data_IF_920464134317
#
_entry.id   IF_920464134317
#
_cell.length_a   1.000
_cell.length_b   1.000
_cell.length_c   1.000
_cell.angle_alpha   90.00
_cell.angle_beta   90.00
_cell.angle_gamma   90.00
#
_symmetry.space_group_name_H-M   'P 1'
#
loop_
_entity.id
_entity.type
_entity.pdbx_description
1 polymer ?
#
# COMPACT_ATOMS: atom_id res chain seq x y z
N UNK A 1 3.55 -25.61 -0.76
CA UNK A 1 3.77 -23.68 -0.19
C UNK A 1 3.43 -23.99 0.80
N UNK A 2 4.49 -23.26 1.68
CA UNK A 2 4.31 -23.76 3.17
C UNK A 2 3.53 -22.04 3.91
N UNK A 3 2.77 -22.47 4.62
CA UNK A 3 2.11 -21.24 5.55
C UNK A 3 2.29 -21.07 6.61
N UNK A 4 2.66 -19.61 7.11
CA UNK A 4 2.78 -19.77 8.81
C UNK A 4 1.07 -20.25 9.08
N UNK A 5 1.67 -20.74 10.47
CA UNK A 5 0.67 -21.57 11.22
C UNK A 5 0.04 -20.49 12.34
N UNK A 6 -0.01 -19.44 12.79
CA UNK A 6 -0.21 -18.22 13.40
C UNK A 6 -1.27 -17.89 12.47
N UNK A 7 -0.92 -16.78 11.34
CA UNK A 7 -1.81 -16.52 10.33
C UNK A 7 -2.24 -17.09 9.14
N UNK A 8 -2.72 -16.24 7.90
CA UNK A 8 -2.72 -17.29 6.66
C UNK A 8 -1.91 -16.65 5.42
N UNK A 9 -0.66 -16.22 5.65
CA UNK A 9 0.55 -15.72 4.91
C UNK A 9 1.36 -16.65 4.46
N UNK A 10 1.07 -16.88 3.12
CA UNK A 10 2.72 -18.08 2.46
C UNK A 10 3.81 -17.24 2.65
N UNK A 11 4.94 -18.40 2.52
CA UNK A 11 5.96 -18.09 2.52
C UNK A 11 6.94 -17.37 1.50
N UNK A 12 6.07 -17.12 0.64
CA UNK A 12 6.17 -16.19 -0.68
C UNK A 12 6.19 -15.13 -0.42
N UNK A 13 5.51 -14.77 0.60
CA UNK A 13 4.99 -13.37 0.21
C UNK A 13 6.11 -12.22 0.36
N UNK A 14 6.17 -10.66 -0.12
CA UNK A 14 7.06 -10.40 -0.51
C UNK A 14 7.70 -9.53 1.04
N UNK A 15 8.74 -9.59 1.19
CA UNK A 15 9.97 -9.15 2.33
C UNK A 15 9.53 -10.59 3.55
N UNK A 16 8.35 -11.19 3.55
CA UNK A 16 8.39 -12.04 4.81
C UNK A 16 9.40 -13.39 4.59
N UNK A 17 9.32 -13.78 6.35
CA UNK A 17 10.42 -14.68 6.19
C UNK A 17 9.39 -15.51 7.12
N UNK A 18 9.43 -17.33 7.11
CA UNK A 18 8.64 -18.43 8.43
C UNK A 18 10.00 -18.66 8.93
N UNK A 19 10.14 -18.66 10.33
CA UNK A 19 11.12 -19.37 10.84
C UNK A 19 10.79 -20.82 11.00
N UNK A 20 11.66 -21.46 12.49
CA UNK A 20 11.81 -22.98 11.51
C UNK A 20 10.60 -23.35 12.59
N UNK A 21 9.81 -22.39 13.66
CA UNK A 21 8.23 -23.01 14.11
C UNK A 21 7.64 -23.18 13.25
N UNK A 22 7.49 -22.49 11.94
CA UNK A 22 6.43 -22.20 10.55
C UNK A 22 5.78 -20.85 10.90
N UNK A 23 5.86 -20.20 11.65
CA UNK A 23 5.63 -18.48 11.89
C UNK A 23 6.35 -17.52 11.51
N UNK A 24 5.27 -16.63 10.92
CA UNK A 24 6.03 -15.40 9.88
C UNK A 24 6.60 -14.54 10.64
N UNK A 25 7.67 -13.64 10.46
CA UNK A 25 8.40 -12.56 10.68
C UNK A 25 7.20 -11.53 10.88
N UNK A 26 6.08 -11.15 10.25
CA UNK A 26 4.71 -10.25 11.14
C UNK A 26 4.28 -10.71 11.80
N UNK A 27 3.56 -12.00 12.48
CA UNK A 27 3.29 -12.18 13.53
C UNK A 27 4.30 -12.87 14.47
N UNK A 28 5.54 -12.78 14.76
CA UNK A 28 6.76 -12.57 15.78
C UNK A 28 6.48 -11.12 16.00
N UNK A 29 6.64 -10.33 15.23
CA UNK A 29 6.59 -8.46 15.20
C UNK A 29 4.87 -8.11 16.12
N UNK A 30 3.95 -8.99 15.72
CA UNK A 30 2.63 -8.87 16.27
C UNK A 30 3.18 -9.41 17.81
N UNK A 31 3.40 -10.43 18.35
CA UNK A 31 3.94 -11.08 19.39
C UNK A 31 4.99 -9.77 20.32
N UNK A 32 5.97 -8.88 19.49
CA UNK A 32 6.42 -7.93 20.80
C UNK A 32 5.60 -6.64 20.35
N UNK A 33 4.99 -6.31 19.63
CA UNK A 33 3.64 -5.19 19.69
C UNK A 33 2.75 -5.45 21.05
N UNK A 34 2.18 -6.73 21.59
CA UNK A 34 1.31 -6.78 22.08
C UNK A 34 2.07 -7.10 24.03
N UNK A 35 3.32 -7.32 24.08
CA UNK A 35 3.79 -7.03 25.11
C UNK A 35 4.14 -5.48 25.58
N UNK A 36 3.86 -4.87 24.68
CA UNK A 36 4.28 -3.15 25.19
C UNK A 36 3.24 -2.48 26.11
N UNK A 37 3.55 -2.21 26.91
CA UNK A 37 3.33 -1.15 28.06
C UNK A 37 2.29 -0.13 27.86
N UNK A 38 1.23 0.30 28.29
CA UNK A 38 1.05 1.48 28.82
C UNK A 38 2.29 2.66 28.91
N UNK A 39 3.10 2.64 29.84
CA UNK A 39 4.50 3.05 30.28
C UNK A 39 4.81 3.26 29.12
N UNK A 40 5.56 2.57 27.93
CA UNK A 40 6.04 2.31 26.89
C UNK A 40 5.46 3.54 25.90
N UNK A 41 4.12 3.47 25.63
CA UNK A 41 3.01 4.58 24.71
C UNK A 41 3.10 5.71 25.40
N UNK A 42 3.13 6.03 26.82
CA UNK A 42 3.68 7.42 27.21
C UNK A 42 4.79 7.38 27.24
N UNK A 43 5.92 7.48 27.63
CA UNK A 43 7.61 7.70 26.79
C UNK A 43 7.46 7.95 25.26
N UNK A 44 6.77 7.18 24.49
CA UNK A 44 6.26 7.83 23.11
C UNK A 44 5.49 9.13 23.17
N UNK A 45 4.30 9.05 23.55
CA UNK A 45 3.74 10.59 23.51
C UNK A 45 4.64 11.22 23.97
N UNK A 46 5.54 11.45 24.78
CA UNK A 46 6.33 12.54 25.40
C UNK A 46 7.70 13.04 23.86
N UNK A 47 8.07 12.00 23.61
CA UNK A 47 9.00 12.13 22.11
C UNK A 47 8.14 12.51 21.11
N UNK A 48 6.64 12.59 21.56
CA UNK A 48 6.02 13.07 20.39
C UNK A 48 6.02 14.51 20.32
N UNK A 49 5.55 14.92 21.56
CA UNK A 49 5.34 16.72 22.14
C UNK A 49 6.73 17.13 21.78
N UNK A 50 7.61 16.73 22.05
CA UNK A 50 9.14 17.40 22.00
C UNK A 50 9.66 17.52 20.50
N UNK A 51 9.31 16.29 20.00
CA UNK A 51 9.26 16.50 18.01
C UNK A 51 8.18 17.54 17.81
N UNK A 52 7.19 18.13 18.24
CA UNK A 52 5.68 19.24 17.47
C UNK A 52 6.66 20.16 18.25
N UNK A 53 7.33 20.79 19.50
CA UNK A 53 7.92 21.80 20.03
C UNK A 53 9.33 21.91 18.85
N UNK A 54 10.00 21.17 18.31
CA UNK A 54 11.05 20.69 17.48
C UNK A 54 10.54 21.64 16.14
N UNK A 55 9.41 21.07 15.45
CA UNK A 55 8.94 21.56 13.95
C UNK A 55 8.37 22.70 14.54
N UNK A 56 7.49 23.10 15.45
CA UNK A 56 7.17 24.50 15.50
C UNK A 56 8.42 25.78 15.32
N UNK A 57 9.67 25.37 16.02
CA UNK A 57 10.78 25.69 16.55
C UNK A 57 12.17 26.36 15.17
N UNK A 58 11.52 24.46 13.86
CA UNK A 58 12.48 25.44 12.88
C UNK A 58 11.67 25.51 11.61
N UNK A 59 10.35 25.90 11.65
CA UNK A 59 9.01 26.63 11.05
C UNK A 59 9.27 27.56 10.62
N UNK A 60 9.70 27.95 9.45
CA UNK A 60 10.16 29.49 8.89
C UNK A 60 8.86 30.09 8.02
N UNK A 61 8.00 29.15 7.65
CA UNK A 61 6.99 29.37 7.04
C UNK A 61 5.33 28.86 7.94
N UNK A 62 4.18 29.18 7.25
CA UNK A 62 2.59 28.94 7.62
C UNK A 62 2.46 27.61 8.48
N UNK A 63 3.46 26.44 7.75
CA UNK A 63 3.10 24.97 8.30
C UNK A 63 4.50 24.83 9.23
N UNK A 64 4.09 24.13 10.39
CA UNK A 64 5.08 22.92 10.76
C UNK A 64 4.93 21.56 10.21
N UNK A 65 4.11 21.25 9.56
CA UNK A 65 4.56 19.93 9.18
C UNK A 65 3.53 19.65 7.88
N UNK A 66 4.12 18.93 6.97
CA UNK A 66 3.43 18.20 5.81
C UNK A 66 2.66 16.54 6.36
N UNK A 67 1.41 16.52 6.16
CA UNK A 67 0.79 15.60 6.03
C UNK A 67 0.24 14.84 4.72
N UNK A 68 1.17 13.71 4.13
CA UNK A 68 0.48 12.78 2.76
C UNK A 68 -0.71 12.32 3.05
N UNK A 69 -2.07 12.39 2.25
CA UNK A 69 -3.22 12.12 2.60
C UNK A 69 -3.88 11.62 1.35
N UNK A 70 -4.60 10.66 1.35
CA UNK A 70 -5.65 9.96 0.49
C UNK A 70 -6.75 10.29 0.86
N UNK A 71 -7.08 10.66 1.86
CA UNK A 71 -8.74 10.82 2.14
C UNK A 71 -9.27 9.23 2.78
N UNK A 72 -8.26 8.30 3.24
CA UNK A 72 -8.78 6.86 3.74
C UNK A 72 -8.58 7.41 5.34
N UNK A 73 -9.08 6.44 6.36
CA UNK A 73 -9.44 6.77 7.40
C UNK A 73 -8.19 6.73 8.74
N UNK A 74 -6.91 6.52 7.81
CA UNK A 74 -5.50 6.00 8.05
C UNK A 74 -5.18 7.48 8.06
N UNK A 75 -5.35 8.55 7.20
CA UNK A 75 -4.56 9.85 6.86
C UNK A 75 -5.90 10.73 8.03
N UNK A 76 -7.36 10.63 7.85
CA UNK A 76 -7.95 10.95 9.12
C UNK A 76 -7.13 11.13 10.48
N UNK A 77 -7.09 9.78 10.59
CA UNK A 77 -6.38 9.73 11.82
C UNK A 77 -5.27 10.26 12.17
N UNK A 78 -4.57 10.62 11.61
CA UNK A 78 -3.07 11.10 11.08
C UNK A 78 -3.29 12.42 11.44
N UNK A 79 -4.04 13.39 10.80
CA UNK A 79 -4.34 14.67 10.92
C UNK A 79 -4.91 14.92 12.44
N UNK A 80 -5.99 13.83 12.25
CA UNK A 80 -6.77 14.11 14.10
C UNK A 80 -5.37 14.38 15.23
N UNK A 81 -4.52 13.21 15.13
CA UNK A 81 -3.13 13.12 15.74
C UNK A 81 -2.44 14.45 16.00
N UNK A 82 -2.02 14.90 14.27
CA UNK A 82 -1.02 15.95 14.52
C UNK A 82 -1.73 17.36 15.05
N UNK A 83 -3.35 17.26 14.61
CA UNK A 83 -4.00 18.95 15.36
C UNK A 83 -4.34 18.66 16.80
N UNK A 84 -4.47 17.23 17.23
CA UNK A 84 -4.30 17.65 19.24
C UNK A 84 -3.50 17.83 19.56
N UNK A 85 -2.44 17.95 18.96
CA UNK A 85 -0.82 18.13 19.86
C UNK A 85 -0.66 19.34 18.80
N UNK A 86 -1.79 20.38 18.45
CA UNK A 86 -1.31 22.03 18.53
C UNK A 86 -0.77 21.97 17.25
N UNK A 87 -0.07 21.38 16.36
CA UNK A 87 0.60 21.37 15.37
C UNK A 87 -0.30 21.94 14.06
N UNK A 88 0.23 22.83 12.88
CA UNK A 88 -0.45 23.19 11.79
C UNK A 88 -0.23 22.82 10.79
N UNK A 89 -0.79 21.57 9.89
CA UNK A 89 -0.57 20.90 9.03
C UNK A 89 -0.41 21.64 7.74
N UNK A 90 -0.01 21.24 6.53
CA UNK A 90 -0.71 21.23 4.92
C UNK A 90 -0.55 19.80 4.47
N UNK A 91 -2.11 19.42 4.30
CA UNK A 91 -2.02 18.14 3.73
C UNK A 91 -1.62 18.37 1.98
N UNK A 92 -1.66 16.83 1.96
CA UNK A 92 -0.59 17.09 0.19
C UNK A 92 -1.39 15.46 -0.32
N UNK A 93 -2.07 15.65 -1.38
CA UNK A 93 -2.34 14.50 -2.03
C UNK A 93 -1.40 14.14 -3.61
N UNK A 94 -1.20 13.03 -3.49
CA UNK A 94 -1.11 12.63 -4.99
C UNK A 94 -2.36 11.80 -4.95
N UNK A 95 -3.29 12.41 -6.32
CA UNK A 95 -4.40 11.95 -6.87
C UNK A 95 -4.07 11.00 -8.56
N UNK A 96 -4.11 9.79 -8.16
CA UNK A 96 -3.74 8.74 -8.80
C UNK A 96 -4.68 8.48 -9.82
N UNK A 97 -5.95 9.10 -9.86
CA UNK A 97 -6.99 9.18 -10.74
C UNK A 97 -8.17 7.81 -11.21
N UNK A 98 -8.00 6.98 -9.69
CA UNK A 98 -8.16 5.84 -9.04
C UNK A 98 -9.21 5.59 -8.25
N UNK A 99 -9.92 6.90 -7.46
CA UNK A 99 -10.53 7.32 -6.60
C UNK A 99 -11.82 6.59 -6.67
N UNK A 100 -12.29 6.18 -5.89
CA UNK A 100 -13.82 5.08 -5.80
C UNK A 100 -14.50 6.64 -5.20
N UNK A 101 -15.93 6.58 -6.01
CA UNK A 101 -16.88 8.08 -5.55
C UNK A 101 -16.89 8.65 -4.06
N UNK A 102 -16.92 7.40 -3.03
CA UNK A 102 -16.70 7.54 -1.63
C UNK A 102 -15.40 8.40 -1.05
N UNK A 103 -14.34 7.52 -1.92
CA UNK A 103 -12.92 8.23 -1.50
C UNK A 103 -12.64 9.30 -1.72
N UNK A 104 -13.30 9.96 -2.81
CA UNK A 104 -13.55 11.01 -3.23
C UNK A 104 -14.06 12.06 -2.05
N UNK A 105 -15.36 12.08 -2.19
CA UNK A 105 -16.17 12.82 -1.11
C UNK A 105 -14.71 12.42 0.31
N UNK A 106 -14.69 11.92 0.92
CA UNK A 106 -14.01 11.48 1.57
C UNK A 106 -12.47 12.26 1.54
N UNK A 107 -12.02 12.51 0.69
CA UNK A 107 -10.84 13.46 0.42
C UNK A 107 -10.91 14.83 0.66
N UNK A 108 -12.36 15.22 -0.20
CA UNK A 108 -12.65 16.95 -0.18
C UNK A 108 -13.79 16.79 1.26
N UNK A 109 -13.67 16.12 1.96
CA UNK A 109 -14.30 16.33 3.40
C UNK A 109 -12.97 16.49 4.37
N UNK A 110 -12.29 16.37 4.30
CA UNK A 110 -11.02 16.75 5.27
C UNK A 110 -10.44 18.00 5.44
N UNK A 111 -10.39 18.90 4.39
CA UNK A 111 -9.96 20.39 4.43
C UNK A 111 -11.61 21.08 5.50
N UNK A 112 -12.44 20.71 4.70
CA UNK A 112 -13.99 20.84 5.73
C UNK A 112 -13.93 21.00 7.06
N UNK A 113 -13.99 19.71 7.43
CA UNK A 113 -13.91 18.88 8.76
C UNK A 113 -12.62 19.03 10.11
N UNK A 114 -11.73 19.08 9.25
CA UNK A 114 -10.27 19.08 9.87
C UNK A 114 -9.87 20.71 9.52
N UNK A 115 -10.36 21.47 9.16
CA UNK A 115 -10.29 23.13 9.06
C UNK A 115 -8.71 22.90 9.04
N UNK A 116 -8.21 22.68 7.72
CA UNK A 116 -6.58 22.19 7.07
C UNK A 116 -6.45 22.77 5.62
N UNK A 117 -5.63 23.39 5.54
CA UNK A 117 -5.08 23.53 4.26
C UNK A 117 -4.95 22.59 2.89
N UNK A 118 -5.14 22.51 1.86
CA UNK A 118 -4.67 21.01 1.22
C UNK A 118 -4.20 20.92 -0.36
N UNK A 119 -3.36 20.98 -0.76
CA UNK A 119 -2.69 20.39 -2.57
C UNK A 119 -3.10 19.27 -2.51
N UNK A 120 -3.98 19.38 -3.78
CA UNK A 120 -3.47 18.01 -4.42
C UNK A 120 -3.48 18.15 -5.76
N UNK A 121 -2.22 17.38 -6.29
CA UNK A 121 -1.33 16.76 -7.63
C UNK A 121 -1.70 15.88 -8.03
N UNK A 122 -3.00 15.84 -9.39
CA UNK A 122 -2.93 15.01 -10.09
C UNK A 122 -2.01 14.85 -11.56
N UNK A 123 -1.02 13.93 -11.67
CA UNK A 123 -0.46 13.90 -13.19
C UNK A 123 -1.29 13.93 -13.93
N UNK A 124 -0.55 14.45 -15.12
CA UNK A 124 -1.30 14.19 -16.67
C UNK A 124 -2.16 12.59 -16.46
N UNK A 125 -3.70 12.36 -16.71
CA UNK A 125 -4.03 10.69 -17.03
C UNK A 125 -3.76 10.63 -18.29
N UNK A 126 -3.05 11.12 -19.30
CA UNK A 126 -2.00 10.45 -20.83
C UNK A 126 -1.29 9.63 -20.16
N UNK A 127 -0.65 10.38 -19.03
CA UNK A 127 0.74 9.62 -18.82
C UNK A 127 0.47 8.36 -17.73
N UNK A 128 -0.42 8.91 -16.91
CA UNK A 128 -1.20 8.00 -16.48
C UNK A 128 -1.33 7.00 -16.71
N UNK A 129 -2.16 7.30 -17.46
CA UNK A 129 -2.61 5.41 -18.65
C UNK A 129 -1.14 4.86 -19.07
N UNK A 130 0.18 5.27 -19.88
CA UNK A 130 1.08 4.87 -20.20
C UNK A 130 2.12 4.23 -19.25
N UNK A 131 2.14 4.86 -17.77
CA UNK A 131 2.64 4.17 -16.70
C UNK A 131 1.48 3.26 -16.49
N UNK A 132 0.72 3.32 -16.37
CA UNK A 132 -0.30 1.71 -15.72
C UNK A 132 0.11 0.58 -16.83
N UNK A 133 -0.19 1.03 -18.01
CA UNK A 133 -0.01 -0.40 -18.97
C UNK A 133 1.34 -0.98 -19.12
N UNK A 134 2.12 0.39 -19.15
CA UNK A 134 4.09 -0.16 -19.42
C UNK A 134 4.15 -0.51 -17.90
N UNK A 135 4.20 -0.43 -17.04
CA UNK A 135 4.67 -0.84 -15.69
C UNK A 135 3.88 -2.50 -15.69
N UNK A 136 2.54 -2.83 -16.14
CA UNK A 136 1.84 -4.26 -16.17
C UNK A 136 3.32 -4.80 -17.10
N UNK A 137 3.00 -4.17 -18.07
CA UNK A 137 4.06 -5.17 -19.02
C UNK A 137 5.35 -4.89 -18.31
N UNK A 138 5.93 -4.73 -17.78
CA UNK A 138 7.08 -4.57 -17.04
C UNK A 138 7.53 -4.94 -16.00
N UNK A 139 6.22 -5.46 -15.17
CA UNK A 139 6.65 -5.71 -13.77
C UNK A 139 5.37 -6.74 -13.73
N UNK A 140 4.17 -6.64 -14.21
CA UNK A 140 2.84 -7.43 -14.01
C UNK A 140 2.60 -6.54 -12.46
N UNK A 141 2.55 -5.32 -12.49
CA UNK A 141 1.59 -4.18 -11.65
C UNK A 141 1.77 -2.89 -12.46
N UNK A 142 0.41 -2.18 -12.38
CA UNK A 142 0.12 -1.30 -13.22
C UNK A 142 0.39 -0.12 -12.63
N UNK A 143 0.44 -0.49 -11.04
CA UNK A 143 0.28 0.91 -9.86
C UNK A 143 1.59 1.46 -9.60
N UNK A 144 2.60 1.22 -10.08
CA UNK A 144 3.52 1.80 -10.18
C UNK A 144 3.64 3.50 -9.75
N UNK A 145 3.15 3.93 -10.71
CA UNK A 145 2.86 5.20 -10.26
C UNK A 145 2.65 5.76 -9.33
N UNK A 146 1.08 5.26 -8.30
CA UNK A 146 0.90 5.52 -6.93
C UNK A 146 1.95 5.16 -6.01
N UNK A 147 2.78 3.54 -5.90
CA UNK A 147 3.76 3.60 -5.01
C UNK A 147 4.93 4.94 -5.03
N UNK A 148 5.12 5.13 -6.23
CA UNK A 148 6.19 6.51 -6.33
C UNK A 148 5.73 7.44 -5.96
N UNK A 149 4.46 8.02 -6.66
CA UNK A 149 4.45 9.52 -6.28
C UNK A 149 3.52 9.57 -5.15
N UNK A 150 3.23 8.41 -4.74
CA UNK A 150 2.93 9.17 -2.60
C UNK A 150 3.88 9.55 -2.00
N UNK A 151 4.61 8.33 -2.20
CA UNK A 151 6.49 8.49 -1.58
C UNK A 151 7.11 9.79 -1.60
N UNK A 152 6.76 9.96 -2.62
CA UNK A 152 8.15 10.97 -3.67
C UNK A 152 7.28 12.62 -3.41
N UNK A 153 5.91 12.82 -4.06
CA UNK A 153 5.09 14.12 -4.43
C UNK A 153 5.15 15.01 -2.90
N UNK A 154 4.77 14.60 -1.82
CA UNK A 154 4.94 15.00 -0.47
C UNK A 154 6.29 15.80 -0.04
N UNK A 155 7.51 14.56 -0.26
CA UNK A 155 8.37 15.45 0.11
C UNK A 155 9.06 16.57 -0.26
N UNK A 156 8.50 16.47 -1.70
CA UNK A 156 8.45 17.85 -2.60
C UNK A 156 8.18 18.93 -2.26
N UNK A 157 6.81 18.78 -1.76
CA UNK A 157 6.03 20.10 -0.95
C UNK A 157 7.15 20.34 -0.16
N UNK A 158 7.19 19.67 0.89
CA UNK A 158 8.19 19.56 2.30
C UNK A 158 9.42 20.62 1.85
N UNK A 159 9.95 20.30 1.30
CA UNK A 159 11.31 20.44 0.19
C UNK A 159 11.07 22.40 0.36
N UNK A 160 10.36 22.05 -0.59
CA UNK A 160 9.91 23.72 -1.62
C UNK A 160 9.05 24.46 -0.76
N UNK A 161 8.19 24.19 0.18
CA UNK A 161 7.87 25.00 1.06
C UNK A 161 8.54 25.27 2.39
N UNK A 162 10.36 24.90 2.36
CA UNK A 162 11.27 25.19 3.56
C UNK A 162 9.99 24.39 5.04
N UNK A 163 9.28 23.19 5.02
CA UNK A 163 8.43 22.44 5.87
C UNK A 163 9.85 21.26 6.54
N UNK A 164 10.04 21.86 7.64
CA UNK A 164 10.79 20.78 8.22
C UNK A 164 10.24 19.34 8.75
N UNK A 165 8.82 18.99 8.86
CA UNK A 165 8.52 17.37 9.52
C UNK A 165 7.66 17.18 8.12
N UNK A 166 7.72 16.17 7.95
CA UNK A 166 6.71 15.39 7.06
C UNK A 166 5.96 13.98 8.30
N UNK A 167 4.35 14.23 8.28
CA UNK A 167 4.08 13.00 9.07
C UNK A 167 3.38 12.01 8.41
N UNK A 168 3.66 11.02 8.01
CA UNK A 168 3.57 9.52 7.68
C UNK A 168 2.54 8.61 9.08
N UNK A 169 1.62 7.76 8.08
CA UNK A 169 0.68 7.38 8.71
C UNK A 169 1.39 6.06 9.71
N UNK A 170 1.12 4.71 9.40
CA UNK A 170 1.75 3.34 9.95
C UNK A 170 2.91 2.79 9.47
N UNK A 171 3.99 2.41 10.29
CA UNK A 171 5.33 2.21 9.26
C UNK A 171 5.22 1.60 8.58
N UNK A 172 5.57 1.71 7.16
CA UNK A 172 5.71 1.18 6.20
C UNK A 172 5.99 -0.31 6.51
N UNK A 173 5.81 -1.52 5.72
CA UNK A 173 6.57 -3.19 6.36
C UNK A 173 6.09 -3.68 7.39
N UNK A 174 5.81 -2.67 8.18
CA UNK A 174 5.11 -3.65 9.46
C UNK A 174 4.24 -4.98 8.91
N UNK A 175 3.56 -4.88 8.10
CA UNK A 175 3.00 -6.29 7.33
C UNK A 175 3.48 -7.61 7.05
N UNK A 176 5.14 -7.15 7.38
CA UNK A 176 6.23 -8.37 6.55
C UNK A 176 6.81 -8.50 8.08
N UNK A 177 6.73 -7.37 8.91
CA UNK A 177 7.31 -7.77 10.07
C UNK A 177 9.43 -7.26 10.40
N UNK A 178 9.21 -6.01 9.43
CA UNK A 178 10.25 -5.50 9.07
C UNK A 178 11.08 -5.16 10.40
N UNK A 179 10.62 -4.07 10.84
CA UNK A 179 10.93 -3.04 12.09
C UNK A 179 10.19 -3.84 13.30
N UNK A 180 11.11 -3.48 14.10
CA UNK A 180 10.66 -3.46 15.69
C UNK A 180 9.96 -2.51 15.95
N UNK A 181 9.60 -2.57 16.93
CA UNK A 181 9.20 -1.04 17.27
C UNK A 181 10.09 -0.60 18.23
N UNK A 182 11.09 -0.99 18.45
CA UNK A 182 12.12 -0.25 19.25
C UNK A 182 13.18 0.70 17.84
N UNK A 183 12.87 0.29 16.54
CA UNK A 183 13.27 0.62 15.49
C UNK A 183 13.37 2.41 15.07
N UNK A 184 12.36 2.94 15.84
CA UNK A 184 11.78 4.18 15.64
C UNK A 184 11.81 5.18 14.17
N UNK A 185 11.70 4.07 13.36
CA UNK A 185 11.33 4.31 11.70
C UNK A 185 11.19 5.70 11.29
N UNK A 186 12.16 5.62 10.39
CA UNK A 186 11.87 7.83 9.57
C UNK A 186 11.80 6.81 8.03
N UNK A 187 11.19 8.20 7.22
CA UNK A 187 11.36 7.80 6.10
C UNK A 187 12.39 8.66 5.92
N UNK A 188 13.10 7.28 4.79
CA UNK A 188 14.43 7.29 4.04
C UNK A 188 13.88 6.65 2.32
N UNK A 189 15.24 7.81 1.65
CA UNK A 189 14.75 7.42 0.26
C UNK A 189 15.20 6.04 -0.04
N UNK A 190 16.02 5.05 0.46
CA UNK A 190 16.37 3.78 0.41
C UNK A 190 15.19 2.75 0.32
N UNK A 191 14.66 3.07 1.27
CA UNK A 191 13.23 2.12 1.44
C UNK A 191 12.13 2.13 0.39
N UNK A 192 12.32 3.41 -0.11
CA UNK A 192 11.32 3.98 -1.07
C UNK A 192 12.04 3.32 -2.66
N UNK A 193 12.82 3.12 -2.87
CA UNK A 193 13.20 2.56 -4.15
C UNK A 193 13.67 1.64 -4.11
N UNK A 194 14.11 0.36 -3.27
CA UNK A 194 14.62 -0.85 -3.02
C UNK A 194 13.53 -1.18 -2.50
N UNK A 195 12.32 -0.66 -1.70
CA UNK A 195 11.33 -2.03 -1.18
C UNK A 195 9.39 -1.05 -1.89
N UNK A 196 9.48 0.45 -2.19
CA UNK A 196 8.16 0.29 -2.57
C UNK A 196 7.64 0.92 -4.25
N UNK A 197 9.17 0.94 -4.82
CA UNK A 197 9.10 0.97 -6.15
C UNK A 197 10.23 -0.01 -6.83
N UNK A 198 10.29 -1.29 -5.66
CA UNK A 198 11.08 -2.25 -6.17
C UNK A 198 12.22 -2.57 -6.95
N UNK A 199 13.11 -1.35 -7.06
CA UNK A 199 13.81 -0.90 -7.57
C UNK A 199 14.33 -0.49 -9.15
N UNK A 200 12.72 -0.24 -9.42
CA UNK A 200 12.88 0.41 -10.53
C UNK A 200 12.78 1.78 -10.71
N UNK A 201 13.19 2.67 -11.56
CA UNK A 201 13.03 4.20 -11.68
C UNK A 201 12.50 4.94 -12.63
N UNK A 202 12.67 5.93 -12.64
CA UNK A 202 11.80 7.34 -13.54
C UNK A 202 13.15 6.91 -15.02
N UNK A 203 13.86 6.43 -14.76
CA UNK A 203 15.17 5.42 -15.88
C UNK A 203 14.92 4.73 -16.94
N UNK A 204 14.14 3.57 -15.88
CA UNK A 204 13.38 2.38 -16.70
C UNK A 204 12.32 3.28 -16.85
N UNK A 205 11.56 3.75 -17.08
CA UNK A 205 10.00 3.57 -17.35
C UNK A 205 10.25 4.69 -18.56
N UNK A 206 11.65 5.64 -19.01
CA UNK A 206 11.86 5.97 -20.04
C UNK A 206 12.23 5.61 -21.21
N UNK A 207 12.77 4.37 -20.58
CA UNK A 207 13.61 3.49 -21.52
C UNK A 207 12.67 2.64 -22.11
N UNK A 208 11.75 2.07 -21.65
CA UNK A 208 10.74 0.99 -21.51
C UNK A 208 9.77 1.15 -21.61
N UNK A 209 8.94 2.36 -21.71
CA UNK A 209 7.85 3.02 -21.68
C UNK A 209 7.68 4.03 -23.14
N UNK A 210 6.82 4.00 -24.47
CA UNK A 210 7.53 4.40 -24.91
C UNK A 210 6.63 5.67 -25.05
N UNK A 211 6.95 6.84 -25.50
CA UNK A 211 6.23 8.12 -25.52
C UNK A 211 6.17 8.74 -23.99
N UNK A 212 6.81 8.69 -23.34
CA UNK A 212 7.15 9.23 -22.09
C UNK A 212 8.88 10.29 -22.28
N UNK A 213 8.45 11.01 -21.65
CA UNK A 213 9.79 12.56 -21.51
C UNK A 213 10.16 12.65 -20.15
N UNK A 214 11.01 12.96 -19.77
CA UNK A 214 11.44 13.43 -18.39
C UNK A 214 11.00 14.91 -17.91
N UNK A 215 10.17 15.60 -18.73
CA UNK A 215 9.09 16.34 -18.21
C UNK A 215 7.85 15.72 -17.87
N UNK A 216 7.30 14.23 -18.04
CA UNK A 216 6.48 14.02 -18.00
C UNK A 216 6.36 13.45 -16.56
N UNK A 217 7.72 13.14 -16.18
CA UNK A 217 7.98 12.12 -14.79
C UNK A 217 8.42 13.11 -13.54
N UNK A 218 8.85 14.54 -13.80
CA UNK A 218 9.60 15.68 -13.19
C UNK A 218 9.09 15.41 -11.52
N UNK A 219 7.83 14.82 -10.78
CA UNK A 219 7.31 14.67 -9.89
C UNK A 219 7.29 13.52 -9.63
N UNK A 220 8.32 12.76 -9.96
CA UNK A 220 8.85 11.33 -9.41
C UNK A 220 10.33 11.49 -9.04
N UNK A 221 11.32 12.69 -9.15
CA UNK A 221 12.99 13.01 -9.23
C UNK A 221 12.28 13.29 -7.64
N UNK A 222 12.80 12.15 -6.67
CA UNK A 222 13.28 12.98 -5.11
C UNK A 222 13.78 14.02 -5.36
N UNK A 223 13.62 15.31 -4.01
CA UNK A 223 14.60 15.98 -3.91
C UNK A 223 16.33 15.53 -3.14
N UNK A 224 16.99 16.00 -4.22
CA UNK A 224 18.20 15.98 -3.01
C UNK A 224 18.86 15.70 -1.74
N UNK A 225 19.89 15.13 -1.74
CA UNK A 225 20.49 14.54 0.16
C UNK A 225 20.63 16.30 0.20
N UNK A 226 21.40 17.01 -0.03
CA UNK A 226 21.43 18.35 -0.14
C UNK A 226 20.48 19.40 0.33
N UNK A 227 19.01 19.73 -0.18
CA UNK A 227 18.05 19.95 -0.28
C UNK A 227 17.17 19.41 1.12
N UNK A 228 17.52 18.01 1.28
CA UNK A 228 16.72 18.00 2.21
C UNK A 228 17.40 18.13 3.47
N UNK A 229 18.91 18.40 3.77
CA UNK A 229 19.67 19.07 4.79
C UNK A 229 20.08 20.31 5.08
N UNK A 230 19.26 20.91 3.99
CA UNK A 230 19.15 22.79 3.75
C UNK A 230 17.84 23.23 4.73
N UNK A 231 16.67 22.19 4.47
CA UNK A 231 15.46 22.23 5.00
C UNK A 231 15.51 21.70 6.13
N UNK A 232 16.50 20.79 6.67
CA UNK A 232 16.25 19.83 7.78
C UNK A 232 14.96 19.28 8.00
N UNK A 233 14.68 19.18 6.66
CA UNK A 233 13.27 17.96 6.41
C UNK A 233 13.23 16.72 6.78
N UNK A 234 12.60 15.89 7.33
CA UNK A 234 12.63 14.51 7.53
C UNK A 234 11.16 14.08 7.80
N UNK A 235 11.10 12.65 7.50
CA UNK A 235 9.92 11.92 7.99
C UNK A 235 9.63 11.09 8.54
N UNK A 236 8.55 10.74 9.38
CA UNK A 236 8.44 10.13 10.86
C UNK A 236 7.31 9.46 10.58
N UNK A 237 7.11 8.35 11.21
CA UNK A 237 5.73 7.52 11.13
C UNK A 237 4.77 7.68 12.66
N UNK A 238 3.85 8.20 12.28
CA UNK A 238 2.62 8.23 13.63
C UNK A 238 2.78 7.03 14.20
N UNK A 239 2.72 6.30 13.58
CA UNK A 239 2.72 4.60 14.59
C UNK A 239 3.62 4.43 15.16
N UNK A 240 5.05 5.01 14.91
CA UNK A 240 6.25 5.41 16.03
C UNK A 240 5.65 5.80 17.37
N UNK A 241 4.33 6.73 17.56
CA UNK A 241 4.54 7.10 18.77
C UNK A 241 2.94 6.92 19.40
N UNK A 242 2.05 6.57 18.76
CA UNK A 242 0.30 5.91 19.08
C UNK A 242 0.05 4.38 18.15
N UNK A 243 0.13 3.78 19.22
CA UNK A 243 -0.73 2.25 19.00
C UNK A 243 -1.73 2.20 17.72
N UNK A 244 -1.51 1.68 16.85
CA UNK A 244 -2.08 1.64 15.64
C UNK A 244 -3.16 0.80 15.51
N UNK A 245 -4.45 1.15 15.20
CA UNK A 245 -5.52 -0.01 15.05
C UNK A 245 -6.38 0.72 13.93
N UNK A 246 -6.10 -0.23 12.52
CA UNK A 246 -6.93 0.66 11.38
C UNK A 246 -8.33 0.16 11.88
N UNK A 247 -9.14 -0.85 12.67
CA UNK A 247 -10.72 -0.97 13.33
C UNK A 247 -10.93 0.02 13.91
N UNK A 248 -10.19 0.20 14.68
CA UNK A 248 -10.86 1.49 15.41
C UNK A 248 -10.73 2.79 14.68
N UNK A 249 -9.77 2.53 14.29
CA UNK A 249 -9.46 4.32 13.37
C UNK A 249 -10.80 4.39 12.31
N UNK A 250 -10.90 3.80 11.44
CA UNK A 250 -11.60 3.30 10.87
C UNK A 250 -13.61 4.30 11.39
N UNK A 251 -13.98 3.64 12.93
CA UNK A 251 -15.34 3.94 13.32
C UNK A 251 -14.99 5.47 14.48
N UNK A 252 -13.74 5.66 14.55
CA UNK A 252 -13.64 6.92 15.59
C UNK A 252 -13.69 8.04 14.20
N UNK A 253 -13.10 8.31 12.83
CA UNK A 253 -13.31 8.90 11.93
C UNK A 253 -14.71 8.77 11.33
N UNK A 254 -15.14 8.13 11.30
CA UNK A 254 -16.74 7.82 11.02
C UNK A 254 -17.48 8.72 11.48
N UNK A 255 -17.29 8.65 13.14
CA UNK A 255 -18.10 9.31 13.98
C UNK A 255 -17.55 10.48 14.20
N UNK A 256 -16.22 10.98 14.09
CA UNK A 256 -15.86 11.90 14.28
C UNK A 256 -15.91 13.09 13.24
N UNK A 257 -16.11 12.72 11.53
CA UNK A 257 -15.44 13.38 10.69
C UNK A 257 -16.54 13.20 9.92
N UNK A 258 -17.44 11.78 9.57
CA UNK A 258 -18.60 10.96 9.18
C UNK A 258 -17.50 10.68 7.65
N UNK A 259 -16.45 10.49 7.88
CA UNK A 259 -15.57 9.15 6.95
C UNK A 259 -16.95 8.03 6.21
N UNK A 260 -16.83 7.68 5.01
CA UNK A 260 -17.95 6.72 4.64
C UNK A 260 -16.48 5.89 4.43
N UNK A 261 -17.51 4.58 4.38
CA UNK A 261 -17.06 3.27 4.36
C UNK A 261 -17.74 3.29 2.24
N UNK A 262 -16.92 2.20 1.67
CA UNK A 262 -17.06 1.53 0.83
C UNK A 262 -18.91 0.94 0.56
N UNK A 263 -19.44 1.81 -0.46
CA UNK A 263 -20.96 1.84 -0.51
C UNK A 263 -21.50 0.35 -1.31
N UNK A 264 -20.05 -0.34 -2.09
CA UNK A 264 -20.52 -1.70 -2.43
C UNK A 264 -19.52 -2.62 -1.79
N UNK A 265 -19.85 -3.60 -2.18
CA UNK A 265 -18.50 -4.82 -1.22
C UNK A 265 -17.85 -4.86 -2.47
N UNK A 266 -16.43 -5.30 -1.88
CA UNK A 266 -15.20 -5.47 -3.23
C UNK A 266 -14.93 -6.81 -3.39
N UNK A 267 -14.64 -7.46 -4.44
CA UNK A 267 -14.39 -8.60 -4.86
C UNK A 267 -13.61 -9.46 -3.76
N UNK A 268 -12.51 -9.11 -3.67
CA UNK A 268 -11.39 -9.30 -3.45
C UNK A 268 -11.38 -9.27 -1.87
N UNK A 269 -11.62 -8.62 -1.16
CA UNK A 269 -11.90 -8.50 0.21
C UNK A 269 -12.79 -8.12 1.54
N UNK A 270 -13.27 -8.62 2.27
CA UNK A 270 -14.10 -8.44 3.08
C UNK A 270 -14.47 -7.15 4.05
N UNK A 271 -13.01 -6.28 3.91
CA UNK A 271 -12.68 -5.01 4.49
C UNK A 271 -13.58 -3.81 3.50
N UNK A 272 -14.61 -3.22 3.84
CA UNK A 272 -15.15 -1.86 3.32
C UNK A 272 -14.24 -0.45 3.60
N UNK A 273 -13.13 -0.60 4.45
CA UNK A 273 -12.38 0.79 4.78
C UNK A 273 -11.39 1.22 4.33
N UNK A 274 -10.89 -0.13 3.61
CA UNK A 274 -9.40 0.12 2.79
C UNK A 274 -9.38 0.97 1.33
N UNK A 275 -8.20 1.81 1.43
CA UNK A 275 -8.16 1.86 -0.03
C UNK A 275 -9.12 2.41 -1.13
N UNK A 276 -9.64 3.28 -0.31
CA UNK A 276 -11.34 3.53 -1.04
C UNK A 276 -10.40 4.78 -2.05
N UNK A 277 -9.43 5.40 -2.00
CA UNK A 277 -8.50 6.51 -2.90
C UNK A 277 -7.97 5.61 -4.40
N UNK A 278 -8.20 4.39 -4.02
CA UNK A 278 -7.33 3.21 -5.29
C UNK A 278 -8.53 2.36 -5.60
N UNK A 279 -9.60 2.18 -6.37
CA UNK A 279 -10.45 1.08 -6.98
C UNK A 279 -10.05 0.11 -7.09
N UNK A 280 -8.62 0.28 -7.64
CA UNK A 280 -8.17 -0.84 -8.47
C UNK A 280 -6.98 -1.67 -7.03
N UNK A 281 -6.65 -0.85 -6.30
CA UNK A 281 -6.14 -1.74 -4.82
C UNK A 281 -6.90 -2.90 -4.32
N UNK A 282 -8.13 -2.73 -4.13
CA UNK A 282 -9.02 -3.48 -3.74
C UNK A 282 -9.42 -4.65 -5.39
N UNK A 283 -9.10 -4.71 -6.25
CA UNK A 283 -9.54 -4.88 -7.27
C UNK A 283 -7.99 -5.77 -8.24
N UNK A 284 -7.88 -5.21 -9.82
CA UNK A 284 -7.15 -5.61 -10.41
C UNK A 284 -5.66 -5.70 -9.93
N UNK A 285 -5.09 -4.94 -9.08
CA UNK A 285 -4.01 -4.63 -8.58
C UNK A 285 -3.43 -5.83 -7.60
N UNK A 286 -4.42 -6.44 -6.33
CA UNK A 286 -4.13 -7.21 -5.58
C UNK A 286 -4.70 -8.49 -6.75
N UNK A 287 -5.74 -8.94 -7.96
CA UNK A 287 -5.75 -9.94 -8.71
C UNK A 287 -4.29 -10.18 -9.29
N UNK A 288 -3.55 -9.60 -9.70
CA UNK A 288 -2.20 -9.16 -10.38
C UNK A 288 -1.02 -9.95 -9.15
N UNK A 289 -1.44 -9.58 -7.50
CA UNK A 289 -0.24 -10.02 -7.18
C UNK A 289 -0.59 -11.89 -6.83
N UNK A 290 -2.30 -11.92 -6.90
CA UNK A 290 -2.78 -12.92 -6.66
C UNK A 290 -2.28 -13.94 -8.24
N UNK A 291 -2.46 -13.70 -8.95
CA UNK A 291 -1.84 -14.50 -10.20
C UNK A 291 -0.03 -14.29 -10.24
N UNK A 292 1.03 -13.55 -9.72
CA UNK A 292 1.97 -13.89 -9.44
C UNK A 292 2.47 -14.40 -8.35
N UNK A 293 1.91 -14.56 -6.91
CA UNK A 293 2.17 -14.78 -5.74
C UNK A 293 1.23 -16.44 -5.29
N UNK A 294 -0.01 -16.25 -5.68
CA UNK A 294 -0.87 -17.09 -5.29
C UNK A 294 -1.76 -16.89 -4.43
N UNK A 295 -1.08 -15.54 -4.19
CA UNK A 295 -2.01 -14.96 -2.75
C UNK A 295 -2.71 -13.46 -2.69
N UNK A 296 -3.65 -12.88 -2.30
CA UNK A 296 -4.40 -11.83 -2.37
C UNK A 296 -4.56 -10.70 -1.28
N UNK A 297 -5.53 -9.62 -1.87
CA UNK A 297 -5.92 -8.29 -0.99
C UNK A 297 -6.29 -9.18 0.60
N UNK A 298 -7.32 -10.67 0.34
CA UNK A 298 -8.26 -11.17 1.53
C UNK A 298 -7.03 -11.79 2.35
N UNK A 299 -5.89 -12.73 1.46
CA UNK A 299 -4.78 -12.91 2.82
C UNK A 299 -3.90 -11.47 3.54
N UNK A 300 -3.64 -10.41 3.17
CA UNK A 300 -3.50 -9.35 3.84
C UNK A 300 -4.31 -9.34 4.99
N UNK A 301 -5.43 -9.02 4.60
CA UNK A 301 -6.25 -8.11 5.72
C UNK A 301 -6.98 -9.55 6.79
N UNK A 302 -6.90 -10.38 6.31
CA UNK A 302 -7.89 -11.50 7.36
C UNK A 302 -6.16 -12.10 8.08
N UNK A 303 -4.88 -11.57 7.71
CA UNK A 303 -3.62 -12.12 8.29
C UNK A 303 -3.41 -11.00 9.34
N UNK A 304 -3.37 -9.12 8.91
CA UNK A 304 -3.61 -8.85 9.86
C UNK A 304 -4.81 -8.38 11.06
N UNK A 305 -5.93 -8.86 10.92
CA UNK A 305 -7.21 -8.87 11.72
C UNK A 305 -6.74 -10.33 12.31
N UNK A 306 -6.27 -11.22 11.97
CA UNK A 306 -5.85 -12.58 12.99
C UNK A 306 -4.58 -12.34 13.95
N UNK A 307 -3.70 -11.55 13.59
CA UNK A 307 -2.80 -10.49 14.52
C UNK A 307 -3.54 -9.88 15.77
N UNK A 308 -4.06 -9.12 15.40
CA UNK A 308 -5.13 -8.00 16.24
C UNK A 308 -6.23 -8.71 16.77
N UNK A 309 -6.42 -10.05 16.39
CA UNK A 309 -7.18 -10.35 17.40
C UNK A 309 -8.95 -10.51 17.02
N UNK A 310 -9.42 -9.82 15.83
CA UNK A 310 -10.45 -9.56 15.19
C UNK A 310 -11.20 -10.40 14.13
N UNK A 311 -9.99 -11.81 14.27
CA UNK A 311 -10.57 -13.30 13.58
C UNK A 311 -9.89 -13.88 14.41
N UNK A 312 -10.39 -15.47 14.12
CA UNK A 312 -9.74 -16.39 14.67
C UNK A 312 -8.95 -16.90 13.09
N UNK A 313 -7.57 -17.76 13.74
CA UNK A 313 -7.12 -18.40 12.08
C UNK A 313 -7.94 -18.81 10.83
N UNK A 314 -8.97 -19.26 11.63
CA UNK A 314 -9.96 -20.62 10.99
C UNK A 314 -11.33 -19.24 10.04
N UNK A 315 -11.83 -18.34 10.30
CA UNK A 315 -12.42 -17.67 9.50
C UNK A 315 -11.47 -16.92 8.77
N UNK A 316 -10.00 -16.28 8.94
CA UNK A 316 -9.38 -15.98 8.34
C UNK A 316 -9.08 -16.83 6.85
N UNK A 317 -9.05 -18.32 7.07
CA UNK A 317 -9.05 -19.27 5.96
C UNK A 317 -10.04 -18.86 5.26
N UNK A 318 -11.52 -19.10 5.99
CA UNK A 318 -12.57 -18.94 5.11
C UNK A 318 -12.44 -17.87 4.06
N UNK A 319 -12.37 -16.35 4.87
CA UNK A 319 -11.81 -15.31 3.86
C UNK A 319 -10.49 -15.41 2.85
N UNK A 320 -9.57 -16.14 2.75
CA UNK A 320 -8.79 -16.46 2.43
C UNK A 320 -9.57 -17.04 0.32
N UNK A 321 -10.43 -17.96 1.20
CA UNK A 321 -10.90 -19.12 0.35
C UNK A 321 -12.11 -18.56 -0.62
N UNK A 322 -12.88 -17.60 0.31
CA UNK A 322 -13.63 -16.81 -0.30
C UNK A 322 -13.54 -15.88 -1.45
N UNK A 323 -11.99 -15.29 -1.29
CA UNK A 323 -11.82 -13.65 -1.79
C UNK A 323 -10.72 -13.53 -3.02
N UNK A 324 -9.81 -14.69 -2.31
CA UNK A 324 -7.96 -13.95 -2.92
C UNK A 324 -8.08 -14.68 -4.43
N UNK A 325 -9.15 -15.88 -4.80
CA UNK A 325 -9.04 -15.95 -6.20
C UNK A 325 -10.19 -15.19 -7.14
N UNK A 326 -10.59 -14.48 -6.84
CA UNK A 326 -11.89 -13.88 -7.26
C UNK A 326 -11.30 -12.95 -8.05
N UNK A 327 -11.70 -13.26 -9.81
CA UNK A 327 -10.84 -12.65 -10.51
C UNK A 327 -11.92 -11.20 -11.31
N UNK A 328 -11.54 -9.84 -10.53
CA UNK A 328 -12.66 -8.94 -10.39
C UNK A 328 -13.30 -8.16 -11.74
N UNK A 329 -14.50 -8.92 -12.21
CA UNK A 329 -14.12 -8.55 -13.57
C UNK A 329 -14.51 -7.16 -13.84
N UNK A 330 -15.97 -6.19 -13.06
CA UNK A 330 -16.00 -4.70 -13.58
C UNK A 330 -14.62 -4.25 -13.33
N UNK A 331 -13.95 -3.94 -12.43
CA UNK A 331 -12.79 -3.06 -12.10
C UNK A 331 -11.62 -3.90 -13.78
N UNK A 332 -11.66 -5.18 -13.58
CA UNK A 332 -11.31 -5.22 -14.53
C UNK A 332 -11.54 -4.67 -16.34
N UNK A 333 -12.53 -4.83 -16.44
CA UNK A 333 -13.15 -4.07 -17.57
C UNK A 333 -12.77 -2.70 -17.93
N UNK A 334 -13.23 -1.91 -16.29
CA UNK A 334 -12.92 -0.43 -16.39
C UNK A 334 -11.37 -0.55 -16.51
N UNK A 335 -10.54 -1.01 -16.08
CA UNK A 335 -8.82 -0.38 -16.78
C UNK A 335 -8.59 -0.92 -18.21
N UNK A 336 -9.20 -2.25 -18.17
CA UNK A 336 -8.63 -2.64 -19.43
C UNK A 336 -9.34 -1.30 -20.73
N UNK A 337 -10.27 -0.73 -20.60
CA UNK A 337 -11.32 0.32 -21.41
C UNK A 337 -10.03 1.78 -21.02
N UNK A 338 -9.49 1.97 -19.62
CA UNK A 338 -8.73 3.20 -19.46
C UNK A 338 -7.42 2.94 -20.17
N UNK A 339 -6.73 2.20 -20.47
CA UNK A 339 -6.02 1.71 -21.04
C UNK A 339 -5.44 1.28 -22.36
N UNK A 340 -6.95 0.90 -23.10
CA UNK A 340 -7.37 0.74 -24.25
C UNK A 340 -6.50 -0.85 -24.01
N UNK A 341 -6.56 -1.67 -23.57
CA UNK A 341 -6.72 -2.71 -24.14
C UNK A 341 -7.07 -4.24 -23.71
N UNK A 342 -7.13 -5.08 -24.80
CA UNK A 342 -7.98 -6.14 -24.77
C UNK A 342 -7.86 -7.22 -23.24
N UNK A 343 -8.79 -7.63 -23.22
CA UNK A 343 -8.63 -9.35 -22.19
C UNK A 343 -7.63 -10.33 -22.38
N UNK A 344 -7.79 -10.13 -23.64
CA UNK A 344 -6.89 -11.45 -24.32
C UNK A 344 -5.29 -10.98 -24.21
N UNK A 345 -4.64 -9.32 -24.36
CA UNK A 345 -3.28 -9.27 -23.95
C UNK A 345 -3.33 -9.35 -22.46
N UNK A 346 -4.30 -9.05 -21.95
CA UNK A 346 -3.91 -8.41 -20.54
C UNK A 346 -3.62 -10.08 -19.75
N UNK A 347 -4.39 -11.24 -20.18
CA UNK A 347 -4.40 -12.70 -19.62
C UNK A 347 -3.04 -13.05 -20.17
N UNK A 348 -2.66 -12.86 -21.15
CA UNK A 348 -1.45 -13.40 -22.02
C UNK A 348 -0.20 -12.65 -21.05
N UNK A 349 0.13 -11.86 -20.87
CA UNK A 349 0.77 -10.49 -20.09
C UNK A 349 0.97 -11.52 -18.87
N UNK A 350 -0.05 -11.35 -18.20
CA UNK A 350 -0.19 -11.59 -16.89
C UNK A 350 0.27 -12.99 -16.40
N UNK A 351 -0.38 -14.31 -17.30
CA UNK A 351 0.34 -15.25 -17.32
C UNK A 351 1.83 -15.81 -17.06
N UNK A 352 2.61 -14.56 -17.77
CA UNK A 352 3.91 -14.44 -18.04
C UNK A 352 4.80 -14.13 -16.16
N UNK A 353 4.04 -13.57 -15.55
CA UNK A 353 4.22 -13.29 -14.25
C UNK A 353 3.85 -14.15 -12.95
N UNK A 354 3.56 -15.56 -13.40
CA UNK A 354 3.10 -16.47 -12.31
C UNK A 354 4.46 -17.43 -12.04
N UNK A 355 4.66 -17.28 -10.12
CA UNK A 355 5.55 -17.71 -10.52
C UNK A 355 5.79 -18.97 -10.02
N UNK A 356 6.82 -20.21 -10.55
CA UNK A 356 6.74 -21.52 -11.14
C UNK A 356 7.13 -22.22 -9.64
N UNK A 357 7.11 -21.40 -8.49
CA UNK A 357 7.17 -22.23 -6.90
C UNK A 357 5.78 -22.66 -6.57
N UNK A 358 4.48 -21.82 -7.49
CA UNK A 358 3.66 -21.32 -6.88
C UNK A 358 2.51 -22.56 -7.81
N UNK A 359 2.35 -22.13 -9.03
CA UNK A 359 1.48 -22.65 -10.09
C UNK A 359 2.27 -23.52 -10.60
N UNK A 360 1.85 -24.24 -11.58
CA UNK A 360 2.06 -25.05 -12.12
C UNK A 360 0.68 -25.58 -12.94
N UNK A 361 1.41 -26.38 -14.30
CA UNK A 361 0.17 -26.36 -15.59
C UNK A 361 -0.67 -27.97 -15.37
N UNK A 362 -1.85 -28.27 -15.31
CA UNK A 362 -2.42 -29.59 -15.77
C UNK A 362 -3.88 -29.36 -16.40
N UNK A 363 -3.94 -30.19 -17.27
CA UNK A 363 -5.09 -30.32 -18.03
C UNK A 363 -5.70 -28.95 -18.74
N UNK A 364 -3.89 -28.33 -19.00
CA UNK A 364 -4.23 -26.44 -19.96
C UNK A 364 -5.21 -26.17 -18.57
N UNK A 365 -5.34 -25.92 -17.48
CA UNK A 365 -5.16 -24.92 -16.43
C UNK A 365 -4.15 -24.93 -15.42
N UNK A 366 -4.03 -23.47 -14.41
CA UNK A 366 -3.55 -22.98 -13.69
C UNK A 366 -3.96 -23.85 -12.47
N UNK A 367 -2.84 -24.66 -11.71
CA UNK A 367 -3.11 -25.31 -10.07
C UNK A 367 -2.61 -24.58 -9.65
N UNK A 368 -2.30 -24.44 -8.01
CA UNK A 368 -2.03 -24.45 -6.91
C UNK A 368 -1.95 -25.23 -5.56
N UNK A 369 -1.06 -25.27 -4.59
CA UNK A 369 -1.67 -25.16 -3.56
C UNK A 369 -2.05 -24.38 -2.79
N UNK A 370 -3.05 -25.19 -2.25
CA UNK A 370 -4.18 -24.05 -0.93
C UNK A 370 -3.63 -24.30 0.50
N UNK A 371 -4.06 -23.53 1.03
CA UNK A 371 -4.03 -23.14 2.75
C UNK A 371 -4.62 -24.17 3.64
N UNK A 372 -5.61 -24.99 2.63
CA UNK A 372 -6.38 -25.81 3.32
C UNK A 372 -5.90 -27.32 2.85
N UNK A 373 -4.62 -27.07 2.14
CA UNK A 373 -4.31 -28.81 2.17
C UNK A 373 -4.32 -29.34 0.74
N UNK A 374 -5.17 -28.79 0.21
CA UNK A 374 -5.72 -29.36 -1.41
C UNK A 374 -5.19 -28.57 -2.13
N UNK A 375 -4.91 -29.13 -3.68
CA UNK A 375 -4.50 -28.42 -4.76
C UNK A 375 -6.18 -27.74 -5.74
N UNK A 376 -6.21 -26.96 -6.33
CA UNK A 376 -7.41 -27.15 -6.96
C UNK A 376 -6.99 -26.37 -8.55
N UNK A 377 -7.37 -26.67 -9.50
CA UNK A 377 -7.90 -25.65 -10.65
C UNK A 377 -8.19 -24.48 -10.42
N UNK A 378 -8.12 -23.50 -11.52
CA UNK A 378 -7.95 -22.06 -11.68
C UNK A 378 -8.36 -21.49 -12.66
N UNK A 379 -7.95 -20.10 -13.38
CA UNK A 379 -7.51 -20.02 -14.71
C UNK A 379 -7.21 -20.64 -15.84
N UNK A 380 -7.61 -20.61 -17.11
CA UNK A 380 -7.01 -21.16 -18.29
C UNK A 380 -5.73 -20.99 -18.45
N UNK A 381 -4.27 -21.98 -19.11
CA UNK A 381 -3.50 -21.01 -19.64
C UNK A 381 -3.30 -20.28 -20.45
N UNK A 382 -3.36 -19.10 -20.44
CA UNK A 382 -3.11 -18.11 -21.84
C UNK A 382 -1.80 -17.64 -22.57
N UNK A 383 -0.72 -18.49 -21.39
CA UNK A 383 0.79 -18.43 -21.97
C UNK A 383 1.06 -19.53 -23.29
N UNK A 384 2.00 -18.57 -24.09
CA UNK A 384 2.55 -19.91 -25.12
C UNK A 384 2.91 -20.72 -24.34
N UNK A 385 2.74 -22.05 -25.41
CA UNK A 385 3.53 -23.24 -25.30
C UNK A 385 4.74 -23.51 -25.07
N UNK A 386 5.55 -22.80 -25.58
CA UNK A 386 7.26 -23.02 -25.38
C UNK A 386 7.71 -21.99 -24.44
N UNK A 387 6.44 -21.37 -23.50
CA UNK A 387 7.04 -20.53 -22.13
C UNK A 387 6.51 -21.66 -21.42
N UNK A 388 5.12 -22.84 -21.33
CA UNK A 388 5.08 -23.35 -20.35
C UNK A 388 5.72 -24.51 -19.87
N UNK A 389 7.27 -24.87 -20.57
CA UNK A 389 8.02 -26.25 -19.98
C UNK A 389 8.29 -25.91 -18.43
N UNK A 390 8.32 -24.81 -17.91
CA UNK A 390 8.73 -24.16 -16.37
C UNK A 390 8.12 -24.65 -15.99
N UNK A 391 6.67 -24.53 -15.87
CA UNK A 391 5.09 -25.14 -15.10
C UNK A 391 5.14 -26.14 -15.10
N UNK A 392 5.67 -27.04 -15.50
CA UNK A 392 5.17 -28.27 -15.91
C UNK A 392 6.39 -29.07 -14.44
N UNK A 393 5.06 -29.88 -13.64
CA UNK A 393 5.78 -30.61 -12.27
C UNK A 393 6.36 -32.04 -12.56
N UNK A 394 7.66 -32.37 -12.54
CA UNK A 394 8.15 -33.39 -12.48
C UNK A 394 7.47 -34.25 -12.15
#
# INVERSE_FOLDING_TARGET
>A
MKYCKKCVYPMISVNLILDDEGICSACRLQEEFDMLTEEFWEQRRKKFIELTRWAKSKSTGNYDCVIPVSGGKDSYFQVHKVLEYGLKPLLVTYHGNNYLPEGQRNLDRMREKLNVDHIVFGPSIEILKKLNRGCFEIMGDMNWHAHAGIKTYPMHIAVKFNIPLVVWGEITWTISGMFSANDFVEYNKRTVFEHDMRGFTTKDMLERIKGLTHKDLVWLTMPSDKEFEETQTKGIYVGNFFKWDPNIHAQEMKKNYGFEFASQPFARTYRTMSNLDDMHENGIHDYLKYIKFGYGRATDHASKDIRSGYLTREEGLEMVRKYDHIRPQDDLNRWLKYVRMTEEQFDHIADSFRDHRVWWVKDGKWWKNNLWGDCSAYEDVKLEKDKISKYIRQ
#
